data_IF_291557181184
#
_entry.id   IF_291557181184
#
_cell.length_a   1.000
_cell.length_b   1.000
_cell.length_c   1.000
_cell.angle_alpha   90.00
_cell.angle_beta   90.00
_cell.angle_gamma   90.00
#
_symmetry.space_group_name_H-M   'P 1'
#
loop_
_entity.id
_entity.type
_entity.pdbx_description
1 polymer ?
#
# COMPACT_ATOMS: atom_id res chain seq x y z
N UNK A 1 10.54 -13.17 10.94
CA UNK A 1 8.82 -13.00 10.56
C UNK A 1 8.12 -13.62 10.25
N UNK A 2 6.73 -13.63 10.41
CA UNK A 2 5.85 -14.91 9.92
C UNK A 2 5.81 -15.16 8.42
N UNK A 3 5.36 -16.10 8.03
CA UNK A 3 5.51 -16.40 6.46
C UNK A 3 4.32 -17.02 5.93
N UNK A 4 2.91 -16.41 5.49
CA UNK A 4 1.44 -17.02 5.54
C UNK A 4 1.41 -17.65 3.96
N UNK A 5 1.10 -18.72 3.54
CA UNK A 5 0.42 -19.56 2.94
C UNK A 5 -0.96 -19.27 2.82
N UNK A 6 -0.93 -18.46 1.17
CA UNK A 6 -2.69 -18.13 0.60
C UNK A 6 -2.94 -19.49 0.53
N UNK A 7 -3.54 -20.20 0.75
CA UNK A 7 -3.72 -21.64 0.39
C UNK A 7 -5.11 -21.66 -0.89
N UNK A 8 -5.58 -21.38 -0.14
CA UNK A 8 -7.44 -20.70 -0.54
C UNK A 8 -7.39 -19.56 -1.06
N UNK A 9 -6.12 -18.26 -1.37
CA UNK A 9 -6.69 -17.04 -2.22
C UNK A 9 -7.60 -16.46 -1.54
N UNK A 10 -7.57 -17.08 -0.66
CA UNK A 10 -8.79 -15.82 0.21
C UNK A 10 -7.83 -14.34 0.71
N UNK A 11 -7.00 -14.56 0.83
CA UNK A 11 -6.13 -13.08 1.08
C UNK A 11 -5.82 -12.45 -0.16
N UNK A 12 -5.25 -12.70 -0.90
CA UNK A 12 -4.79 -12.06 -1.97
C UNK A 12 -6.47 -11.69 -2.72
N UNK A 13 -7.44 -12.30 -2.29
CA UNK A 13 -8.83 -11.69 -2.85
C UNK A 13 -9.44 -10.05 -1.99
N UNK A 14 -8.70 -10.76 -1.02
CA UNK A 14 -9.67 -9.56 0.10
C UNK A 14 -8.32 -8.35 -0.05
N UNK A 15 -7.61 -8.66 -0.50
CA UNK A 15 -6.30 -7.28 -0.62
C UNK A 15 -6.79 -7.05 -2.45
N UNK A 16 -7.33 -7.66 -3.53
CA UNK A 16 -7.76 -6.99 -4.58
C UNK A 16 -6.41 -7.19 -5.03
N UNK A 17 -5.88 -8.61 -5.19
CA UNK A 17 -4.54 -8.64 -6.00
C UNK A 17 -4.53 -9.88 -6.77
N UNK A 18 -5.83 -10.70 -6.97
CA UNK A 18 -5.58 -12.22 -7.68
C UNK A 18 -5.79 -12.04 -9.01
N UNK A 19 -5.35 -12.40 -9.52
CA UNK A 19 -5.21 -12.72 -11.19
C UNK A 19 -5.97 -13.93 -10.95
N UNK A 20 -7.14 -14.16 -11.43
CA UNK A 20 -7.69 -15.20 -11.45
C UNK A 20 -9.40 -14.80 -10.75
N UNK A 21 -10.51 -15.57 -10.49
CA UNK A 21 -11.50 -15.10 -9.87
C UNK A 21 -11.83 -16.81 -9.26
N UNK A 22 -13.24 -16.47 -8.48
CA UNK A 22 -13.72 -17.77 -8.38
C UNK A 22 -15.56 -17.82 -8.95
N UNK A 23 -15.64 -18.75 -9.55
CA UNK A 23 -16.97 -18.81 -10.02
C UNK A 23 -18.36 -19.95 -9.06
N UNK A 24 -19.46 -19.77 -9.25
CA UNK A 24 -20.33 -20.88 -8.19
C UNK A 24 -20.87 -21.66 -9.46
N UNK A 25 -20.50 -23.39 -9.26
CA UNK A 25 -21.11 -24.31 -9.91
C UNK A 25 -22.83 -24.44 -10.06
N UNK A 26 -23.67 -25.40 -10.45
CA UNK A 26 -24.97 -25.76 -10.26
C UNK A 26 -25.05 -26.13 -9.10
N UNK A 27 -24.25 -26.86 -8.65
CA UNK A 27 -24.16 -27.48 -7.08
C UNK A 27 -23.89 -26.58 -6.22
N UNK A 28 -23.59 -25.13 -5.79
CA UNK A 28 -23.49 -23.90 -5.45
C UNK A 28 -21.76 -24.20 -4.69
N UNK A 29 -20.82 -24.83 -5.37
CA UNK A 29 -19.79 -25.29 -5.03
C UNK A 29 -18.38 -23.92 -5.81
N UNK A 30 -18.15 -23.22 -5.09
CA UNK A 30 -16.65 -22.78 -5.44
C UNK A 30 -16.14 -23.03 -6.41
N UNK A 31 -15.77 -22.73 -7.83
CA UNK A 31 -14.79 -23.47 -8.82
C UNK A 31 -13.73 -22.21 -8.87
N UNK A 32 -12.50 -22.36 -8.71
CA UNK A 32 -11.58 -21.50 -9.61
C UNK A 32 -11.45 -21.56 -10.87
N UNK A 33 -11.15 -20.00 -11.51
CA UNK A 33 -11.22 -19.70 -12.81
C UNK A 33 -10.12 -18.90 -13.01
N UNK A 34 -9.00 -18.90 -14.08
CA UNK A 34 -8.00 -18.12 -14.61
C UNK A 34 -6.35 -18.90 -13.79
N UNK A 35 -5.62 -17.76 -14.12
CA UNK A 35 -4.42 -18.35 -13.34
C UNK A 35 -4.14 -18.93 -11.73
N UNK A 36 -4.85 -17.58 -11.01
CA UNK A 36 -4.83 -17.98 -9.58
C UNK A 36 -3.05 -17.48 -9.00
N UNK A 37 -2.85 -16.56 -9.33
CA UNK A 37 -2.06 -15.87 -9.13
C UNK A 37 -2.03 -14.75 -8.40
N UNK A 38 -1.33 -14.41 -7.37
CA UNK A 38 -1.20 -12.85 -6.97
C UNK A 38 -0.22 -12.00 -7.57
N UNK A 39 -0.78 -10.73 -8.13
CA UNK A 39 -0.22 -9.56 -8.39
C UNK A 39 0.62 -9.11 -7.31
N UNK A 40 2.00 -8.57 -8.01
CA UNK A 40 2.66 -8.12 -6.91
C UNK A 40 2.54 -6.76 -6.23
N UNK A 41 1.87 -7.38 -5.16
CA UNK A 41 1.26 -6.29 -3.92
C UNK A 41 2.42 -6.10 -2.65
N UNK A 42 2.64 -4.89 -2.29
CA UNK A 42 3.06 -4.55 -0.67
C UNK A 42 2.02 -3.04 -0.32
N UNK A 43 1.52 -3.20 1.13
CA UNK A 43 0.80 -2.86 1.80
C UNK A 43 1.43 -2.32 3.02
N UNK A 44 1.53 -0.90 3.64
CA UNK A 44 1.65 -0.67 4.52
C UNK A 44 0.50 -0.23 5.59
N UNK A 45 0.56 -1.46 6.46
CA UNK A 45 -0.42 -0.84 7.70
C UNK A 45 -0.18 -0.36 8.66
N UNK A 46 -1.12 0.80 9.37
CA UNK A 46 -0.53 0.92 10.50
C UNK A 46 -1.05 0.46 11.86
N UNK A 47 -1.11 0.78 12.80
CA UNK A 47 -1.20 0.12 13.98
C UNK A 47 -2.26 0.16 14.85
N UNK A 48 -3.09 0.78 13.60
CA UNK A 48 -4.58 0.67 13.82
C UNK A 48 -5.74 -0.15 12.99
N UNK A 49 -4.38 -1.09 12.01
CA UNK A 49 -5.10 -1.71 11.02
C UNK A 49 -5.55 -1.36 9.90
N UNK A 50 -4.81 0.21 9.91
CA UNK A 50 -5.49 0.98 8.34
C UNK A 50 -4.55 0.87 7.54
N UNK A 51 -4.58 0.48 5.61
CA UNK A 51 -4.17 0.81 4.99
C UNK A 51 -3.42 2.32 4.47
N UNK A 52 -2.04 2.35 4.54
CA UNK A 52 -1.87 3.69 4.28
C UNK A 52 -1.32 4.01 3.29
N UNK A 53 -0.84 2.91 2.76
CA UNK A 53 -0.26 2.81 1.63
C UNK A 53 -0.20 1.37 0.57
N UNK A 54 -0.44 1.49 -0.66
CA UNK A 54 -0.78 0.27 -1.34
C UNK A 54 0.36 -0.04 -2.83
N UNK A 55 0.68 -0.65 -3.31
CA UNK A 55 1.56 -0.28 -4.39
C UNK A 55 0.98 -2.07 -4.99
N UNK A 56 0.88 -1.96 -6.01
CA UNK A 56 0.23 -3.09 -7.07
C UNK A 56 0.75 -3.27 -8.35
N UNK A 57 2.18 -3.87 -8.82
CA UNK A 57 2.36 -4.02 -9.61
C UNK A 57 1.96 -5.24 -10.77
N UNK A 58 2.21 -5.11 -11.91
CA UNK A 58 1.56 -6.30 -12.56
C UNK A 58 2.73 -7.66 -13.08
N UNK A 59 2.46 -8.58 -12.99
CA UNK A 59 3.93 -9.84 -12.65
C UNK A 59 5.09 -9.61 -13.42
N UNK A 60 5.43 -8.97 -14.63
CA UNK A 60 6.79 -8.56 -15.25
C UNK A 60 7.52 -7.16 -14.09
N UNK A 61 6.99 -6.46 -13.44
CA UNK A 61 7.21 -5.33 -12.81
C UNK A 61 7.43 -5.97 -10.76
N UNK A 62 9.16 -5.27 -10.76
CA UNK A 62 9.51 -5.23 -9.35
C UNK A 62 9.27 -4.90 -8.91
N UNK A 63 8.97 -4.85 -7.46
CA UNK A 63 8.76 -3.22 -6.45
C UNK A 63 9.84 -2.98 -5.96
N UNK A 64 10.07 -1.76 -5.61
CA UNK A 64 10.82 -0.64 -5.17
C UNK A 64 10.80 -0.69 -3.86
N UNK A 65 11.55 -1.43 -3.28
CA UNK A 65 12.43 -1.64 -2.11
C UNK A 65 12.86 0.27 -1.18
N UNK A 66 13.19 0.49 -1.78
CA UNK A 66 13.56 2.61 -1.30
C UNK A 66 12.13 3.08 -1.17
N UNK A 67 11.27 2.87 -2.13
CA UNK A 67 9.79 3.86 -2.11
C UNK A 67 9.10 3.03 -0.88
N UNK A 68 9.45 1.69 -0.93
CA UNK A 68 8.26 1.16 0.45
C UNK A 68 8.98 1.42 2.24
N UNK A 69 10.27 1.92 2.12
CA UNK A 69 10.88 2.62 3.29
C UNK A 69 11.02 4.06 3.20
N UNK A 70 10.74 4.66 2.00
CA UNK A 70 10.35 6.41 2.21
C UNK A 70 8.96 6.29 2.51
N UNK A 71 8.22 5.34 2.22
CA UNK A 71 6.37 5.43 2.86
C UNK A 71 6.53 4.76 4.41
N UNK A 72 7.00 4.05 4.84
CA UNK A 72 7.50 4.00 6.18
C UNK A 72 8.11 5.30 7.08
N UNK A 73 9.22 5.81 6.56
CA UNK A 73 9.42 6.97 6.89
C UNK A 73 8.48 8.13 7.09
N UNK A 74 7.89 8.41 5.99
CA UNK A 74 6.75 9.55 5.79
C UNK A 74 5.46 9.50 7.14
N UNK A 75 4.93 8.00 7.02
CA UNK A 75 4.48 7.71 8.00
C UNK A 75 4.42 7.85 9.49
N UNK A 76 6.23 7.27 9.63
CA UNK A 76 6.23 7.96 11.24
C UNK A 76 6.33 9.05 10.92
N UNK A 77 6.97 9.99 10.16
CA UNK A 77 6.85 11.78 10.49
C UNK A 77 5.69 12.42 10.78
N UNK A 78 4.92 11.78 9.96
CA UNK A 78 3.11 12.07 10.20
C UNK A 78 3.15 12.01 11.68
N UNK A 79 2.97 10.40 11.81
CA UNK A 79 2.59 10.61 13.53
C UNK A 79 3.25 10.74 14.50
N UNK A 80 4.55 11.40 14.28
CA UNK A 80 5.74 11.90 15.46
C UNK A 80 5.17 13.34 15.36
N UNK A 81 5.28 14.42 14.26
CA UNK A 81 4.92 15.97 13.59
C UNK A 81 3.65 16.06 13.63
N UNK A 82 2.76 15.38 12.92
CA UNK A 82 1.37 16.05 12.50
C UNK A 82 1.35 16.83 11.47
N UNK A 83 2.54 16.99 10.50
CA UNK A 83 3.16 17.89 9.51
C UNK A 83 2.22 16.55 8.41
N UNK A 84 2.15 16.83 6.98
CA UNK A 84 2.20 16.06 5.97
C UNK A 84 3.32 16.04 5.13
N UNK A 85 3.89 14.95 4.92
CA UNK A 85 5.09 14.74 3.36
C UNK A 85 4.37 15.29 2.31
N UNK A 86 5.05 16.39 1.94
CA UNK A 86 4.75 16.78 0.00
C UNK A 86 5.18 15.90 -1.14
N UNK A 87 5.21 16.02 -2.09
CA UNK A 87 5.88 15.08 -2.77
C UNK A 87 7.12 15.16 -3.39
N UNK A 88 7.85 13.55 -3.64
CA UNK A 88 9.42 13.52 -3.42
C UNK A 88 9.77 14.04 -2.29
N UNK A 89 9.03 14.00 -0.91
CA UNK A 89 9.40 13.96 0.65
C UNK A 89 10.54 12.84 0.86
N UNK A 90 11.45 12.65 1.80
CA UNK A 90 11.91 11.98 1.88
C UNK A 90 12.86 12.26 3.36
N UNK A 91 13.48 11.25 4.31
CA UNK A 91 13.65 11.33 5.89
C UNK A 91 14.81 12.60 5.80
N UNK A 92 14.47 13.66 6.54
CA UNK A 92 15.27 14.62 7.00
C UNK A 92 14.97 16.06 6.06
N UNK A 93 13.83 15.62 5.14
CA UNK A 93 13.26 16.92 4.80
C UNK A 93 12.03 17.89 5.11
N UNK A 94 11.89 18.76 4.94
CA UNK A 94 11.08 19.65 5.89
C UNK A 94 9.36 19.01 5.64
N UNK A 95 8.79 19.24 6.60
CA UNK A 95 7.11 18.61 6.01
C UNK A 95 6.18 19.81 5.85
N UNK A 96 5.01 20.07 5.99
CA UNK A 96 3.93 20.92 5.57
C UNK A 96 2.82 21.05 6.47
N UNK A 97 2.35 21.74 7.34
CA UNK A 97 0.82 21.78 7.63
C UNK A 97 0.19 21.58 6.52
N UNK A 98 -1.04 21.17 6.65
CA UNK A 98 -2.40 20.46 5.95
C UNK A 98 -3.13 21.69 6.19
N UNK A 99 -2.93 22.76 6.20
CA UNK A 99 -3.98 24.37 6.02
C UNK A 99 -3.55 25.37 5.25
N UNK A 100 -4.44 26.01 4.70
CA UNK A 100 -3.78 27.41 3.78
C UNK A 100 -2.89 27.74 3.87
N UNK A 101 -2.23 28.77 5.56
CA UNK A 101 -1.03 29.52 5.20
C UNK A 101 0.11 28.42 5.31
N UNK A 102 -0.04 27.11 6.44
CA UNK A 102 0.95 26.11 6.10
C UNK A 102 2.00 25.54 4.38
N UNK A 103 0.77 25.71 3.45
CA UNK A 103 0.85 25.21 2.40
C UNK A 103 1.34 26.80 1.67
N UNK A 104 0.88 27.51 1.80
CA UNK A 104 1.81 29.16 1.76
C UNK A 104 2.87 29.34 1.85
N UNK A 105 3.16 29.05 3.03
CA UNK A 105 4.51 29.22 3.97
C UNK A 105 5.66 27.65 3.28
N UNK A 106 5.06 26.75 2.71
CA UNK A 106 5.96 25.68 2.16
C UNK A 106 6.54 26.34 0.96
N UNK A 107 5.14 26.49 0.19
CA UNK A 107 5.46 26.96 -1.01
C UNK A 107 6.64 28.05 -1.28
N UNK A 108 6.22 29.32 -0.32
CA UNK A 108 6.88 29.98 -0.51
C UNK A 108 8.57 30.17 -0.07
N UNK A 109 9.28 28.73 0.32
CA UNK A 109 10.10 28.37 0.80
C UNK A 109 10.84 27.24 0.13
N UNK A 110 10.22 26.66 -0.68
CA UNK A 110 10.25 25.66 -1.60
C UNK A 110 10.13 25.55 -3.23
#
# INVERSE_FOLDING_TARGET
YPLVADTTKIISINFDTLLGDYDVNENGDLIATGDMIAFRGLFLIDKSGVVRHQLINDLPLGRNVDEALRMVDALQFFEEKGEVCPANWSKGKDGMKADHKGVADYLGTH
#
